data_IF_199476263589
#
_entry.id   IF_199476263589
#
_cell.length_a   1.000
_cell.length_b   1.000
_cell.length_c   1.000
_cell.angle_alpha   90.00
_cell.angle_beta   90.00
_cell.angle_gamma   90.00
#
_symmetry.space_group_name_H-M   'P 1'
#
loop_
_entity.id
_entity.type
_entity.pdbx_description
1 polymer ?
#
# COMPACT_ATOMS: atom_id res chain seq x y z
N UNK A 1 17.16 27.19 -37.53
CA UNK A 1 15.92 26.15 -38.01
C UNK A 1 15.65 25.94 -36.20
N UNK A 2 14.97 26.76 -35.54
CA UNK A 2 15.09 26.43 -34.12
C UNK A 2 13.62 25.52 -33.92
N UNK A 3 13.55 24.23 -33.57
CA UNK A 3 12.79 23.26 -33.28
C UNK A 3 12.75 23.29 -32.01
N UNK A 4 11.78 23.83 -31.69
CA UNK A 4 10.74 24.27 -30.11
C UNK A 4 10.69 22.67 -29.65
N UNK A 5 11.53 22.06 -28.90
CA UNK A 5 10.86 20.65 -28.03
C UNK A 5 10.44 21.83 -26.84
N UNK A 6 8.87 21.72 -26.86
CA UNK A 6 8.43 21.82 -25.82
C UNK A 6 7.84 20.58 -25.09
N UNK A 7 9.01 20.34 -24.35
CA UNK A 7 9.04 19.18 -23.24
C UNK A 7 7.25 19.08 -22.39
N UNK A 8 6.42 18.33 -23.10
CA UNK A 8 5.73 18.05 -22.85
C UNK A 8 5.96 16.97 -21.02
N UNK A 9 5.69 17.28 -20.35
CA UNK A 9 5.87 16.62 -18.16
C UNK A 9 5.26 15.59 -18.76
N UNK A 10 5.68 14.29 -19.49
CA UNK A 10 5.70 13.32 -19.25
C UNK A 10 4.82 12.95 -17.95
N UNK A 11 3.27 12.83 -17.84
CA UNK A 11 2.69 12.43 -16.79
C UNK A 11 3.17 11.01 -16.53
N UNK A 12 3.19 10.70 -15.00
CA UNK A 12 2.87 9.85 -14.31
C UNK A 12 2.20 8.74 -14.41
N UNK A 13 1.87 7.23 -14.91
CA UNK A 13 0.28 6.69 -14.66
C UNK A 13 0.55 5.42 -13.31
N UNK A 14 -0.31 5.43 -12.71
CA UNK A 14 -0.24 4.04 -11.75
C UNK A 14 -1.10 2.92 -13.04
N UNK A 15 -0.72 1.62 -13.32
CA UNK A 15 -0.60 1.00 -14.05
C UNK A 15 -1.14 -0.61 -13.81
N UNK A 16 -1.98 -1.41 -13.74
CA UNK A 16 -2.06 -2.66 -12.88
C UNK A 16 -2.44 -3.64 -14.33
N UNK A 17 -1.21 -4.30 -14.53
CA UNK A 17 -0.91 -5.52 -16.19
C UNK A 17 -2.07 -6.63 -16.03
N UNK A 18 -2.30 -7.00 -17.05
CA UNK A 18 -2.64 -8.32 -17.16
C UNK A 18 -2.31 -9.41 -16.45
N UNK A 19 -0.87 -9.28 -16.52
CA UNK A 19 -0.45 -10.70 -15.57
C UNK A 19 -1.19 -10.77 -14.25
N UNK A 20 -1.48 -9.43 -13.53
CA UNK A 20 -2.03 -9.41 -12.18
C UNK A 20 -4.40 -9.68 -12.19
N UNK A 21 -4.30 -9.10 -13.25
CA UNK A 21 -5.76 -9.60 -13.73
C UNK A 21 -6.49 -10.99 -13.40
N UNK A 22 -5.03 -11.37 -14.05
CA UNK A 22 -5.56 -12.65 -14.73
C UNK A 22 -5.62 -13.96 -13.79
N UNK A 23 -5.06 -13.59 -12.49
CA UNK A 23 -5.05 -14.03 -11.17
C UNK A 23 -6.36 -13.64 -10.48
N UNK A 24 -6.43 -12.11 -10.62
CA UNK A 24 -7.29 -11.53 -9.54
C UNK A 24 -8.31 -10.18 -10.06
N UNK A 25 -8.95 -11.31 -11.37
CA UNK A 25 -9.97 -10.70 -12.32
C UNK A 25 -10.90 -9.63 -10.81
N UNK A 26 -11.08 -10.23 -10.05
CA UNK A 26 -12.03 -9.37 -9.02
C UNK A 26 -11.94 -8.08 -8.51
N UNK A 27 -10.68 -8.40 -7.93
CA UNK A 27 -10.08 -6.95 -6.55
C UNK A 27 -10.02 -5.89 -7.54
N UNK A 28 -10.18 -5.20 -6.38
CA UNK A 28 -10.44 -3.77 -6.47
C UNK A 28 -8.84 -3.07 -6.00
N UNK A 29 -8.33 -2.00 -6.32
CA UNK A 29 -7.34 -1.43 -5.57
C UNK A 29 -8.14 0.04 -5.93
N UNK A 30 -7.84 0.53 -4.83
CA UNK A 30 -8.19 1.98 -4.54
C UNK A 30 -6.99 2.54 -4.26
N UNK A 31 -6.90 4.12 -4.86
CA UNK A 31 -5.56 4.67 -5.24
C UNK A 31 -6.11 6.15 -4.12
N UNK A 32 -5.13 6.65 -3.27
CA UNK A 32 -5.36 8.04 -3.26
C UNK A 32 -3.96 8.82 -3.34
N UNK A 33 -3.88 9.75 -4.55
CA UNK A 33 -2.57 10.58 -4.72
C UNK A 33 -3.40 11.69 -3.71
N UNK A 34 -2.08 11.91 -3.07
CA UNK A 34 -1.93 12.97 -1.70
C UNK A 34 -0.61 14.23 -2.08
N UNK A 35 -1.30 15.65 -2.58
CA UNK A 35 -0.38 16.46 -3.03
C UNK A 35 -0.25 17.45 -2.54
N UNK A 36 0.71 17.83 -1.77
CA UNK A 36 1.15 19.68 -0.73
C UNK A 36 0.96 18.93 0.11
N UNK A 37 1.26 17.85 0.90
CA UNK A 37 0.93 17.50 2.61
C UNK A 37 1.83 17.78 3.08
N UNK A 38 1.98 18.28 4.48
CA UNK A 38 3.39 17.98 5.50
C UNK A 38 2.88 16.94 6.05
N UNK A 39 4.39 15.92 6.40
CA UNK A 39 4.39 14.54 6.55
C UNK A 39 5.62 14.90 7.66
N UNK A 40 5.83 16.15 8.16
CA UNK A 40 6.60 16.53 9.56
C UNK A 40 5.91 15.95 10.75
N UNK A 41 6.85 15.73 11.44
CA UNK A 41 6.37 14.75 12.88
C UNK A 41 6.02 16.55 14.29
N UNK A 42 4.97 16.46 13.67
CA UNK A 42 4.56 17.83 14.81
C UNK A 42 3.94 17.28 16.66
N UNK A 43 3.09 16.39 16.45
CA UNK A 43 2.51 16.07 17.61
C UNK A 43 2.17 14.09 17.50
N UNK A 44 3.73 13.55 18.24
CA UNK A 44 3.57 12.11 18.14
C UNK A 44 2.44 11.62 18.80
N UNK A 45 1.91 12.57 20.69
CA UNK A 45 0.95 11.94 20.59
C UNK A 45 -0.47 11.63 19.70
N UNK A 46 -0.68 12.65 19.45
CA UNK A 46 -1.81 12.16 18.60
C UNK A 46 -1.79 11.05 18.10
N UNK A 47 -0.41 10.22 16.73
CA UNK A 47 -0.63 9.29 16.39
C UNK A 47 -0.73 8.29 17.15
N UNK A 48 0.12 8.23 18.38
CA UNK A 48 0.05 6.91 19.02
C UNK A 48 -1.36 6.72 19.96
N UNK A 49 -2.39 8.07 20.10
CA UNK A 49 -3.49 7.42 20.27
C UNK A 49 -4.18 7.16 19.15
N UNK A 50 -3.94 7.38 17.92
CA UNK A 50 -4.99 6.99 16.44
C UNK A 50 -4.55 5.60 16.67
N UNK A 51 -3.13 5.22 17.28
CA UNK A 51 -2.72 4.07 16.49
C UNK A 51 -3.65 3.48 17.99
N UNK A 52 -3.25 3.65 19.09
CA UNK A 52 -4.06 3.01 19.58
C UNK A 52 -5.66 2.40 19.64
N UNK A 53 -6.46 3.79 19.34
CA UNK A 53 -7.69 3.40 19.10
C UNK A 53 -7.75 2.75 18.30
N UNK A 54 -7.15 2.09 16.93
CA UNK A 54 -7.29 1.10 16.05
C UNK A 54 -7.05 0.10 16.35
N UNK A 55 -6.15 -0.04 17.40
CA UNK A 55 -6.14 -1.55 17.91
C UNK A 55 -7.16 -1.83 18.46
N UNK A 56 -7.92 -1.16 19.59
CA UNK A 56 -9.16 -1.57 19.67
C UNK A 56 -10.36 -1.59 18.41
N UNK A 57 -9.96 -1.11 17.55
CA UNK A 57 -10.88 -1.51 16.18
C UNK A 57 -10.53 -3.13 16.31
N UNK A 58 -9.08 -3.35 15.81
CA UNK A 58 -8.87 -4.44 15.23
C UNK A 58 -9.01 -5.54 15.85
N UNK A 59 -9.64 -6.00 17.39
CA UNK A 59 -10.11 -6.70 17.72
C UNK A 59 -11.42 -7.24 17.36
N UNK A 60 -12.02 -6.11 17.16
CA UNK A 60 -13.48 -6.59 15.89
C UNK A 60 -13.30 -7.26 14.77
N UNK A 61 -11.92 -8.04 14.53
CA UNK A 61 -11.59 -8.71 13.49
C UNK A 61 -11.31 -9.68 13.80
N UNK A 62 -10.78 -9.88 14.96
CA UNK A 62 -10.52 -11.44 16.08
C UNK A 62 -11.17 -11.84 16.36
N UNK A 63 -12.31 -12.55 16.42
CA UNK A 63 -13.14 -13.60 16.56
C UNK A 63 -12.57 -14.60 16.88
N UNK A 64 -11.98 -15.03 16.09
CA UNK A 64 -11.85 -16.82 16.13
C UNK A 64 -10.38 -17.05 17.29
N UNK A 65 -10.65 -18.22 18.33
CA UNK A 65 -9.62 -18.34 19.22
C UNK A 65 -8.15 -18.74 18.39
N UNK A 66 -8.61 -19.55 17.35
CA UNK A 66 -7.13 -19.78 16.67
C UNK A 66 -7.18 -18.37 15.42
N UNK A 67 -6.19 -18.10 14.85
CA UNK A 67 -5.52 -16.72 14.26
C UNK A 67 -5.43 -17.62 12.59
N UNK A 68 -5.45 -18.47 12.68
CA UNK A 68 -5.50 -19.30 11.59
C UNK A 68 -6.64 -19.17 10.64
N UNK A 69 -7.58 -19.40 11.46
CA UNK A 69 -9.19 -19.28 10.91
C UNK A 69 -10.05 -17.90 10.61
N UNK A 70 -9.17 -17.19 11.34
CA UNK A 70 -9.82 -15.91 10.78
C UNK A 70 -9.83 -15.60 9.40
N UNK A 71 -11.40 -14.99 8.83
CA UNK A 71 -11.59 -14.78 7.35
C UNK A 71 -11.13 -13.45 6.65
N UNK A 72 -10.54 -12.71 7.41
CA UNK A 72 -9.71 -11.17 6.37
C UNK A 72 -8.95 -12.36 6.44
N UNK A 73 -7.59 -13.01 6.90
CA UNK A 73 -6.11 -13.64 6.69
C UNK A 73 -6.50 -14.19 5.89
N UNK A 74 -7.55 -15.87 6.03
CA UNK A 74 -7.83 -16.83 5.22
C UNK A 74 -7.73 -16.34 3.49
N UNK A 75 -8.66 -15.25 3.29
CA UNK A 75 -8.47 -14.80 1.69
C UNK A 75 -7.34 -14.21 1.46
N UNK A 76 -6.50 -13.53 2.47
CA UNK A 76 -5.13 -13.15 1.73
C UNK A 76 -4.24 -14.48 1.29
N UNK A 77 -4.01 -15.27 2.19
CA UNK A 77 -3.27 -16.72 2.39
C UNK A 77 -4.27 -17.28 1.28
N UNK A 78 -5.34 -17.77 0.63
CA UNK A 78 -5.44 -17.66 -0.49
C UNK A 78 -5.14 -17.25 -1.58
N UNK A 79 -5.03 -15.98 -1.96
CA UNK A 79 -4.38 -15.13 -2.78
C UNK A 79 -3.05 -15.22 -2.79
N UNK A 80 -2.26 -15.46 -2.00
CA UNK A 80 -0.61 -15.30 -1.99
C UNK A 80 -0.26 -16.94 -2.77
N UNK A 81 -1.60 -18.11 -2.69
CA UNK A 81 -0.70 -19.31 -3.20
C UNK A 81 -1.14 -19.03 -4.77
N UNK A 82 -1.89 -18.44 -5.19
CA UNK A 82 -2.08 -18.64 -6.80
C UNK A 82 -0.59 -17.52 -7.68
N UNK A 83 0.34 -16.97 -6.54
CA UNK A 83 1.37 -16.59 -7.35
C UNK A 83 2.90 -17.19 -6.42
N UNK A 84 3.84 -16.74 -7.13
CA UNK A 84 5.16 -16.93 -6.74
C UNK A 84 5.18 -16.12 -5.58
N UNK A 85 5.78 -16.70 -4.19
CA UNK A 85 6.23 -16.25 -3.16
C UNK A 85 7.43 -16.58 -2.15
N UNK A 86 7.75 -15.37 -1.99
CA UNK A 86 9.48 -15.71 -0.74
C UNK A 86 8.21 -16.52 0.66
N UNK A 87 9.21 -17.34 0.90
CA UNK A 87 9.37 -18.12 2.01
C UNK A 87 8.59 -17.53 3.27
N UNK A 88 7.33 -17.61 3.39
CA UNK A 88 6.94 -17.14 4.96
C UNK A 88 6.25 -15.09 4.51
N UNK A 89 6.18 -14.98 3.74
CA UNK A 89 5.44 -14.22 2.67
C UNK A 89 4.51 -14.08 3.14
N UNK A 90 4.08 -13.02 3.94
CA UNK A 90 2.09 -12.50 4.35
C UNK A 90 1.98 -11.27 4.17
N UNK A 91 0.58 -11.38 3.81
CA UNK A 91 -0.09 -9.63 3.22
C UNK A 91 0.19 -9.00 4.65
N UNK A 92 0.61 -7.50 4.84
CA UNK A 92 0.33 -6.70 5.49
C UNK A 92 -0.26 -6.40 6.64
N UNK A 93 -1.58 -6.88 5.98
CA UNK A 93 -2.60 -6.71 6.89
C UNK A 93 -2.57 -8.13 8.13
N UNK A 94 -2.84 -9.26 7.40
CA UNK A 94 -1.84 -10.74 8.91
C UNK A 94 -0.72 -10.11 9.36
N UNK A 95 0.40 -9.27 9.05
CA UNK A 95 1.13 -9.06 10.01
C UNK A 95 0.63 -8.23 11.29
N UNK A 96 0.06 -7.33 11.17
CA UNK A 96 -0.75 -5.73 11.67
C UNK A 96 -1.60 -6.76 12.43
N UNK A 97 -2.63 -7.48 12.05
CA UNK A 97 -3.39 -8.52 12.43
C UNK A 97 -2.93 -9.51 13.62
N UNK A 98 -1.79 -9.65 13.25
CA UNK A 98 -0.82 -10.84 14.16
C UNK A 98 -0.73 -10.16 15.28
N UNK A 99 0.50 -9.39 15.09
CA UNK A 99 0.98 -8.24 16.32
C UNK A 99 -0.13 -7.96 17.29
N UNK A 100 -1.26 -7.74 17.05
CA UNK A 100 -2.42 -7.10 18.35
C UNK A 100 -2.97 -8.37 18.79
N UNK A 101 -3.24 -9.37 18.05
CA UNK A 101 -3.64 -11.22 18.59
C UNK A 101 -2.79 -11.55 19.61
N UNK A 102 -1.30 -11.37 19.53
CA UNK A 102 -0.36 -11.34 20.15
C UNK A 102 -0.15 -10.54 21.05
N UNK A 103 -1.06 -9.61 21.44
CA UNK A 103 -0.78 -8.73 22.54
C UNK A 103 0.07 -7.07 22.53
N UNK A 104 0.70 -7.03 20.98
CA UNK A 104 1.83 -5.95 21.29
C UNK A 104 1.02 -4.84 20.30
N UNK A 105 1.77 -3.76 20.71
CA UNK A 105 1.30 -2.40 20.58
C UNK A 105 2.21 -2.09 19.42
N UNK A 106 1.57 -1.13 18.10
CA UNK A 106 2.33 -0.52 17.19
C UNK A 106 2.73 0.27 17.50
N UNK A 107 4.49 0.73 17.05
CA UNK A 107 4.58 1.69 17.18
C UNK A 107 4.39 3.44 16.42
N UNK A 108 4.40 4.69 16.99
CA UNK A 108 4.57 5.32 15.67
C UNK A 108 5.76 5.54 14.96
N UNK A 109 5.82 5.84 13.36
CA UNK A 109 6.84 5.71 12.72
C UNK A 109 6.85 7.21 11.96
N UNK A 110 5.80 8.01 11.30
CA UNK A 110 5.23 8.92 10.55
C UNK A 110 4.28 9.11 10.38
N UNK A 111 2.97 10.74 10.00
CA UNK A 111 2.19 10.38 9.66
C UNK A 111 1.31 10.03 9.08
N UNK A 112 1.83 9.67 8.09
CA UNK A 112 1.21 8.68 6.91
C UNK A 112 1.09 7.84 7.05
N UNK A 113 2.38 6.86 7.59
CA UNK A 113 2.42 5.90 8.33
C UNK A 113 1.34 5.42 9.11
N UNK A 114 1.25 6.32 9.85
CA UNK A 114 0.44 5.90 11.55
C UNK A 114 -1.17 6.22 10.79
N UNK A 115 -1.20 7.03 9.93
CA UNK A 115 -2.95 7.38 9.56
C UNK A 115 -3.25 6.02 8.73
N UNK A 116 -2.77 5.12 7.47
CA UNK A 116 -2.82 4.09 7.08
C UNK A 116 -3.05 3.17 7.81
N UNK A 117 -1.66 2.68 8.74
CA UNK A 117 -1.83 1.77 9.59
C UNK A 117 -3.28 1.76 10.48
N UNK A 118 -3.52 2.85 10.86
CA UNK A 118 -4.59 3.10 11.79
C UNK A 118 -6.06 2.53 10.66
N UNK A 119 -6.05 3.23 9.59
CA UNK A 119 -7.01 2.36 8.74
C UNK A 119 -7.09 1.07 8.37
N UNK A 120 -6.14 0.45 8.33
CA UNK A 120 -5.32 -1.15 7.49
C UNK A 120 -5.94 -1.66 8.80
N UNK A 121 -6.03 -1.20 9.91
CA UNK A 121 -6.38 -2.01 11.37
C UNK A 121 -7.77 -1.97 11.65
N UNK A 122 -8.29 -0.73 11.47
CA UNK A 122 -9.72 -0.41 11.34
C UNK A 122 -10.57 -0.63 10.66
N UNK A 123 -9.99 -0.94 9.31
CA UNK A 123 -11.00 -1.72 8.40
C UNK A 123 -10.45 -3.02 8.28
N UNK A 124 -9.55 -3.64 8.66
CA UNK A 124 -9.13 -5.06 8.45
C UNK A 124 -8.80 -5.50 7.02
N UNK A 125 -8.16 -4.04 6.25
CA UNK A 125 -7.66 -4.31 4.73
C UNK A 125 -6.26 -3.99 4.32
N UNK A 126 -5.68 -4.19 3.38
CA UNK A 126 -4.19 -3.64 3.28
C UNK A 126 -4.32 -2.42 3.05
N UNK A 127 -3.52 -1.82 3.63
CA UNK A 127 -3.10 -0.13 3.42
C UNK A 127 -1.44 -0.33 2.81
N UNK A 128 -1.29 0.54 2.15
CA UNK A 128 0.64 0.94 1.59
C UNK A 128 0.81 2.19 1.52
N UNK A 129 1.81 2.67 1.21
CA UNK A 129 2.15 4.04 1.08
C UNK A 129 3.45 4.16 0.07
N UNK A 130 3.50 5.01 -0.89
CA UNK A 130 4.57 5.46 -1.31
C UNK A 130 5.23 6.90 -1.60
N UNK A 131 6.05 7.33 -1.63
CA UNK A 131 7.12 8.67 -2.01
C UNK A 131 7.07 8.86 -3.77
N UNK A 132 5.81 9.49 -4.20
CA UNK A 132 5.51 10.04 -5.26
C UNK A 132 7.15 10.95 -6.43
N UNK A 133 8.00 11.41 -5.51
CA UNK A 133 8.46 12.14 -5.76
C UNK A 133 10.10 11.38 -5.82
N UNK A 134 10.15 9.98 -5.54
CA UNK A 134 10.97 8.88 -5.54
C UNK A 134 10.80 7.97 -6.69
N UNK A 135 9.70 8.46 -7.46
CA UNK A 135 9.25 7.13 -8.73
C UNK A 135 10.15 7.57 -9.73
N UNK A 136 9.97 6.43 -10.19
CA UNK A 136 11.29 6.35 -12.08
C UNK A 136 10.01 6.14 -12.94
N UNK A 137 9.57 7.01 -13.61
CA UNK A 137 8.42 6.46 -14.58
C UNK A 137 6.99 6.32 -13.88
N UNK A 138 6.18 5.08 -14.72
CA UNK A 138 5.08 4.26 -14.26
C UNK A 138 5.21 3.62 -13.46
N UNK A 139 4.09 3.74 -12.02
CA UNK A 139 4.00 2.21 -11.62
C UNK A 139 3.27 1.08 -11.77
N UNK A 140 3.95 0.05 -11.98
CA UNK A 140 3.01 -1.26 -12.43
C UNK A 140 2.87 -2.17 -11.22
N UNK A 141 1.74 -2.72 -11.10
CA UNK A 141 1.31 -3.77 -10.62
C UNK A 141 1.12 -4.68 -11.62
N UNK A 142 2.18 -5.51 -11.87
CA UNK A 142 2.52 -6.91 -12.10
C UNK A 142 3.15 -8.43 -12.02
N UNK A 143 3.84 -8.91 -12.86
CA UNK A 143 4.64 -10.43 -12.75
C UNK A 143 5.53 -9.66 -12.45
N UNK A 144 6.75 -10.07 -11.52
CA UNK A 144 8.49 -9.70 -11.28
C UNK A 144 8.83 -10.61 -12.57
N UNK A 145 10.11 -10.11 -12.99
CA UNK A 145 11.01 -11.03 -14.13
C UNK A 145 12.13 -11.40 -13.33
N UNK A 146 11.95 -10.68 -12.12
CA UNK A 146 13.01 -11.13 -11.34
C UNK A 146 14.23 -10.60 -10.90
N UNK A 147 14.83 -9.76 -12.01
CA UNK A 147 15.97 -9.05 -11.79
C UNK A 147 16.04 -7.52 -11.50
N UNK A 148 14.37 -7.11 -10.51
CA UNK A 148 14.38 -5.63 -9.99
C UNK A 148 14.96 -5.53 -9.14
N UNK A 149 15.61 -4.53 -9.39
CA UNK A 149 16.52 -3.66 -8.04
C UNK A 149 15.50 -3.90 -6.76
N UNK A 150 16.03 -4.44 -5.79
CA UNK A 150 14.97 -4.06 -4.13
C UNK A 150 15.98 -4.42 -2.82
N UNK A 151 16.36 -2.94 -2.22
CA UNK A 151 17.18 -2.68 -0.75
C UNK A 151 15.43 -2.95 -0.23
N UNK A 152 15.88 -3.03 0.95
CA UNK A 152 14.44 -2.95 1.91
C UNK A 152 15.58 -2.49 3.31
N UNK A 153 14.50 -1.72 4.22
CA UNK A 153 15.43 -1.09 5.58
C UNK A 153 15.97 -1.93 5.92
N UNK A 154 16.91 -1.29 6.48
CA UNK A 154 17.82 -2.50 7.50
C UNK A 154 19.30 -3.29 6.69
N UNK A 155 19.08 -2.61 5.46
CA UNK A 155 20.38 -3.57 4.25
C UNK A 155 20.88 -2.79 3.64
N UNK A 156 22.17 -2.90 3.17
CA UNK A 156 22.20 -2.17 1.54
C UNK A 156 22.51 -3.58 0.63
N UNK A 157 22.11 -4.21 0.86
CA UNK A 157 22.17 -5.52 -0.16
C UNK A 157 21.10 -5.93 -0.98
N UNK A 158 21.43 -5.74 -1.86
CA UNK A 158 19.77 -5.60 -3.03
C UNK A 158 19.35 -7.36 -3.19
N UNK A 159 18.27 -7.83 -2.55
CA UNK A 159 17.67 -8.85 -2.77
C UNK A 159 16.05 -9.03 -4.00
N UNK A 160 16.18 -8.71 -5.23
CA UNK A 160 15.42 -9.23 -6.31
C UNK A 160 14.01 -9.90 -5.78
N UNK A 161 13.17 -9.54 -6.78
CA UNK A 161 11.62 -10.72 -6.47
C UNK A 161 12.58 -11.69 -7.16
N UNK A 162 11.42 -13.06 -6.98
CA UNK A 162 11.44 -14.19 -7.35
C UNK A 162 10.51 -13.93 -8.60
N UNK A 163 10.96 -14.60 -10.24
CA UNK A 163 10.73 -14.67 -11.12
C UNK A 163 8.90 -15.01 -10.68
N UNK A 164 7.83 -14.06 -11.33
CA UNK A 164 6.27 -14.76 -11.08
C UNK A 164 6.16 -14.11 -9.27
N UNK A 165 6.57 -13.88 -8.79
CA UNK A 165 6.20 -12.66 -7.54
C UNK A 165 4.99 -12.02 -8.19
N UNK A 166 4.45 -11.42 -7.64
CA UNK A 166 3.32 -10.02 -7.54
C UNK A 166 4.11 -8.55 -7.54
N UNK A 167 4.10 -7.81 -7.72
CA UNK A 167 4.88 -6.88 -7.52
C UNK A 167 4.35 -5.15 -8.08
N UNK A 168 4.53 -4.37 -6.92
CA UNK A 168 4.51 -3.06 -7.97
C UNK A 168 6.13 -2.80 -7.84
N UNK A 169 6.21 -2.09 -9.22
CA UNK A 169 7.47 -1.69 -9.40
C UNK A 169 7.37 -0.81 -10.43
N UNK A 170 9.04 0.02 -10.98
CA UNK A 170 8.98 1.22 -11.77
C UNK A 170 9.91 1.02 -12.91
N UNK A 171 10.24 1.92 -13.39
CA UNK A 171 11.77 1.75 -14.31
C UNK A 171 13.29 1.10 -13.66
N UNK A 172 13.20 1.82 -12.05
CA UNK A 172 14.07 1.63 -11.44
C UNK A 172 14.15 -0.02 -10.97
N UNK A 173 13.14 0.04 -10.33
CA UNK A 173 13.29 -1.71 -9.64
C UNK A 173 11.54 -2.04 -9.07
N UNK A 174 11.49 -3.26 -7.92
CA UNK A 174 10.39 -3.01 -7.41
C UNK A 174 10.43 -2.14 -6.00
N UNK A 175 9.03 -1.73 -6.23
CA UNK A 175 9.15 -1.06 -4.80
C UNK A 175 8.38 -1.80 -3.60
N UNK A 176 7.08 -2.54 -3.94
CA UNK A 176 7.14 -3.85 -2.87
C UNK A 176 6.81 -4.74 -3.53
N UNK A 177 7.62 -6.03 -3.27
CA UNK A 177 7.18 -7.20 -3.11
C UNK A 177 6.30 -8.27 -2.67
N UNK A 178 6.06 -9.36 -3.48
CA UNK A 178 4.83 -10.45 -2.95
C UNK A 178 3.14 -9.41 -2.09
N UNK A 179 3.49 -8.52 -3.79
CA UNK A 179 2.20 -8.06 -3.47
C UNK A 179 1.88 -6.70 -2.85
N UNK A 180 2.01 -6.92 -1.25
CA UNK A 180 1.57 -6.08 0.04
C UNK A 180 2.61 -6.75 0.99
N UNK A 181 3.28 -7.00 0.92
CA UNK A 181 4.27 -7.79 2.03
C UNK A 181 5.89 -7.10 2.40
N UNK A 182 6.48 -6.59 1.62
CA UNK A 182 7.66 -5.74 2.08
C UNK A 182 8.36 -4.78 1.07
N UNK A 183 8.11 -3.43 1.00
CA UNK A 183 8.37 -2.80 0.35
C UNK A 183 9.75 -1.73 0.27
N UNK A 184 10.59 -1.32 -0.56
CA UNK A 184 11.77 -1.27 -0.70
C UNK A 184 12.16 0.76 -0.07
N UNK A 185 13.51 0.63 0.19
CA UNK A 185 13.87 2.06 0.71
C UNK A 185 13.69 3.21 -0.12
N UNK A 186 14.11 2.96 -1.27
CA UNK A 186 13.94 4.04 -2.67
C UNK A 186 12.53 5.17 -2.16
N UNK A 187 11.55 4.12 -2.18
CA UNK A 187 10.37 4.82 -2.79
C UNK A 187 9.42 5.05 -1.11
N UNK A 188 9.95 4.57 -0.14
CA UNK A 188 9.20 4.75 1.24
C UNK A 188 8.87 6.37 2.21
N UNK A 189 8.12 6.08 2.35
CA UNK A 189 7.57 7.60 3.20
C UNK A 189 7.85 8.07 3.74
N UNK A 190 8.74 9.19 3.87
CA UNK A 190 9.41 9.73 4.89
C UNK A 190 8.77 10.94 5.80
N UNK A 191 9.39 12.07 6.90
CA UNK A 191 8.75 13.35 7.14
C UNK A 191 9.17 14.25 5.99
N UNK A 192 10.03 13.89 4.75
CA UNK A 192 10.25 14.98 3.91
C UNK A 192 9.17 14.68 2.68
N UNK A 193 8.28 14.04 2.72
CA UNK A 193 7.34 13.32 1.77
C UNK A 193 5.96 14.91 1.77
N UNK A 194 5.98 14.98 0.16
CA UNK A 194 5.18 16.28 0.37
C UNK A 194 4.12 15.54 -0.74
N UNK A 195 4.35 14.43 -1.16
CA UNK A 195 3.83 13.39 -2.93
C UNK A 195 3.34 12.05 -2.73
N UNK A 196 2.17 12.10 -1.86
CA UNK A 196 2.02 10.65 -1.63
C UNK A 196 1.19 9.66 -2.49
N UNK A 197 1.50 8.69 -2.73
CA UNK A 197 0.56 7.81 -3.58
C UNK A 197 0.15 6.27 -2.27
N UNK A 198 -1.17 6.27 -2.08
CA UNK A 198 -1.20 5.77 -1.00
C UNK A 198 -2.09 4.79 -1.73
N UNK A 199 -2.35 3.23 -1.17
CA UNK A 199 -3.35 2.28 -1.78
C UNK A 199 -4.06 1.27 -0.79
N UNK A 200 -5.20 1.03 -1.06
CA UNK A 200 -6.00 -0.19 -0.23
C UNK A 200 -6.06 -1.34 -1.44
N UNK A 201 -6.32 -2.27 -0.62
CA UNK A 201 -6.23 -3.31 -1.79
C UNK A 201 -7.51 -4.37 -1.49
N UNK A 202 -8.78 -4.87 -2.25
CA UNK A 202 -9.49 -5.64 -2.16
C UNK A 202 -9.71 -6.83 -3.16
N UNK A 203 -9.97 -8.00 -2.52
CA UNK A 203 -10.02 -9.31 -2.98
C UNK A 203 -11.31 -9.37 -2.32
N UNK A 204 -11.94 -9.39 -1.56
CA UNK A 204 -12.90 -10.04 -0.75
C UNK A 204 -14.31 -9.20 -1.45
N UNK A 205 -15.06 -9.80 -2.60
CA UNK A 205 -16.13 -8.42 -2.97
C UNK A 205 -17.43 -8.69 -1.95
N UNK A 206 -17.53 -9.14 -0.94
CA UNK A 206 -18.02 -8.91 0.14
C UNK A 206 -18.45 -8.03 0.53
N UNK A 207 -16.63 -7.08 0.66
CA UNK A 207 -16.66 -6.02 1.68
C UNK A 207 -15.71 -4.89 0.69
N UNK A 208 -16.73 -4.67 -0.20
CA UNK A 208 -16.62 -3.09 -1.21
C UNK A 208 -17.57 -2.00 -0.40
N UNK A 209 -18.44 -2.18 0.42
CA UNK A 209 -19.04 -1.25 1.37
C UNK A 209 -17.95 -0.96 2.51
N UNK A 210 -16.96 -1.41 2.96
CA UNK A 210 -15.82 -1.60 4.22
C UNK A 210 -14.64 -0.60 3.35
N UNK A 211 -14.64 -1.17 2.34
CA UNK A 211 -13.39 -0.67 1.13
C UNK A 211 -13.36 0.80 0.68
N UNK A 212 -14.61 1.26 0.27
CA UNK A 212 -15.15 2.49 -0.01
C UNK A 212 -15.39 3.37 1.51
N UNK A 213 -15.44 3.06 2.18
CA UNK A 213 -15.25 4.00 3.65
C UNK A 213 -14.05 4.21 3.90
N UNK A 214 -13.37 2.78 3.79
CA UNK A 214 -11.67 3.06 4.16
C UNK A 214 -10.89 4.23 3.27
N UNK A 215 -11.27 3.99 1.98
CA UNK A 215 -11.11 5.32 1.37
C UNK A 215 -10.99 6.70 1.60
N UNK A 216 -12.23 6.78 2.00
CA UNK A 216 -12.93 8.00 2.26
C UNK A 216 -12.19 8.63 3.33
N UNK A 217 -12.13 7.56 4.86
CA UNK A 217 -12.01 8.10 5.84
C UNK A 217 -10.27 8.16 6.24
N UNK A 218 -9.48 7.43 5.16
CA UNK A 218 -7.98 7.85 4.68
C UNK A 218 -7.85 8.89 4.23
N UNK A 219 -8.34 9.43 3.15
CA UNK A 219 -8.48 10.72 2.25
C UNK A 219 -8.59 11.49 3.44
N UNK A 220 -10.21 11.94 4.06
CA UNK A 220 -10.15 13.20 4.94
C UNK A 220 -9.27 12.55 6.14
N UNK A 221 -8.56 11.89 6.66
CA UNK A 221 -7.90 11.66 7.86
C UNK A 221 -6.45 12.42 7.14
N UNK A 222 -5.96 12.25 6.09
CA UNK A 222 -4.59 12.89 5.58
C UNK A 222 -4.86 14.31 4.91
N UNK A 223 -5.76 14.91 4.87
CA UNK A 223 -5.99 16.35 4.10
C UNK A 223 -6.41 16.66 5.69
N UNK A 224 -7.25 16.17 6.87
CA UNK A 224 -7.27 16.94 7.98
C UNK A 224 -6.16 17.00 8.82
N UNK A 225 -5.20 16.08 8.96
CA UNK A 225 -4.03 15.75 9.95
C UNK A 225 -3.02 16.46 8.89
N UNK A 226 -2.66 16.62 7.76
CA UNK A 226 -1.30 16.92 6.85
C UNK A 226 -1.73 18.02 6.11
N UNK A 227 -2.91 18.29 5.79
CA UNK A 227 -3.31 19.50 4.90
C UNK A 227 -3.36 19.24 3.51
N UNK A 228 -2.95 19.67 2.19
CA UNK A 228 -2.66 19.66 1.40
C UNK A 228 -3.98 18.92 0.18
N UNK A 229 -3.69 18.44 -0.77
CA UNK A 229 -5.17 17.83 -1.69
C UNK A 229 -4.88 16.18 -1.65
N UNK A 230 -6.39 15.75 -1.60
CA UNK A 230 -5.94 14.03 -1.91
C UNK A 230 -7.24 14.29 -2.99
N UNK A 231 -6.77 12.81 -3.95
CA UNK A 231 -8.12 12.56 -4.98
C UNK A 231 -7.92 10.89 -4.72
N UNK A 232 -9.57 10.43 -5.50
CA UNK A 232 -9.70 8.86 -4.93
C UNK A 232 -9.74 8.67 -6.36
N UNK A 233 -9.14 7.21 -6.67
CA UNK A 233 -9.65 6.67 -7.91
C UNK A 233 -9.79 5.18 -7.64
N UNK A 234 -10.52 4.10 -8.24
CA UNK A 234 -10.87 2.81 -8.07
C UNK A 234 -10.45 2.39 -8.94
N UNK A 235 -9.32 1.37 -9.42
CA UNK A 235 -8.97 0.73 -10.33
C UNK A 235 -9.56 -0.83 -9.94
N UNK A 236 -9.85 -1.48 -11.27
CA UNK A 236 -10.17 -3.07 -11.42
C UNK A 236 -10.28 -3.38 -13.14
N UNK A 237 -10.40 -4.38 -13.00
CA UNK A 237 -10.15 -4.91 -14.88
C UNK A 237 -10.54 -3.98 -16.04
N UNK A 238 -11.98 -3.11 -16.21
CA UNK A 238 -12.23 -2.80 -16.86
C UNK A 238 -11.51 -0.84 -16.37
N UNK A 239 -11.27 -0.96 -15.78
CA UNK A 239 -10.84 0.07 -15.33
C UNK A 239 -8.99 0.30 -14.77
N UNK A 240 -7.88 0.26 -15.33
CA UNK A 240 -6.47 -0.57 -15.41
C UNK A 240 -5.38 0.46 -14.70
N UNK A 241 -5.61 1.78 -15.05
CA UNK A 241 -4.94 3.06 -14.68
C UNK A 241 -5.41 4.17 -14.44
N UNK A 242 -4.20 5.12 -13.51
CA UNK A 242 -5.06 6.40 -13.16
C UNK A 242 -3.60 7.26 -13.67
N UNK A 243 -3.68 8.57 -13.68
CA UNK A 243 -2.77 9.29 -13.79
C UNK A 243 -2.24 9.90 -12.14
N UNK A 244 -1.03 9.79 -12.01
CA UNK A 244 -0.64 9.89 -10.38
C UNK A 244 0.49 11.33 -10.10
N UNK A 245 0.58 11.63 -11.74
CA UNK A 245 1.56 12.65 -11.19
C UNK A 245 1.49 13.92 -12.74
#
# INVERSE_FOLDING_TARGET
MFLNNRGGILMKKFIIEDDFWSLFPNAKIGIIICKGIDNSIKDREQYAEMILEAEKEALKHLHSEEFSSNSVIKVWREAFQKFKTKKGARSSIEALLKRIYNGNHLGTINPLVDIYNSISLKYALPCGGENIDKFDGDIRLTKAVGNEDFVTLGTDKSEPPYEGEIVYKDNKGAICRCWNWREAVRTMLTEETTNAFLCIELIDENRVTEFVSALKELSEKVQHNLGGTSGISILDINNKEVVIE
#
